data_IF_697245943678
#
_entry.id   IF_697245943678
#
_cell.length_a   1.000
_cell.length_b   1.000
_cell.length_c   1.000
_cell.angle_alpha   90.00
_cell.angle_beta   90.00
_cell.angle_gamma   90.00
#
_symmetry.space_group_name_H-M   'P 1'
#
loop_
_entity.id
_entity.type
_entity.pdbx_description
1 polymer ?
#
# COMPACT_ATOMS: atom_id res chain seq x y z
N UNK A 1 -1.79 -60.19 59.19
CA UNK A 1 -2.19 -59.05 59.97
C UNK A 1 -1.66 -57.69 59.63
N UNK A 2 -2.75 -57.00 59.17
CA UNK A 2 -2.62 -55.55 58.80
C UNK A 2 -1.96 -55.67 57.20
N UNK A 3 -2.65 -54.89 56.31
CA UNK A 3 -3.25 -53.85 55.83
C UNK A 3 -2.21 -52.76 55.84
N UNK A 4 -2.20 -52.06 54.75
CA UNK A 4 -2.66 -50.93 54.40
C UNK A 4 -2.44 -49.76 53.28
N UNK A 5 -3.44 -49.90 52.60
CA UNK A 5 -3.62 -48.71 50.94
C UNK A 5 -2.53 -47.58 51.31
N UNK A 6 -2.53 -47.09 50.17
CA UNK A 6 -2.51 -45.69 49.47
C UNK A 6 -2.21 -45.53 48.29
N UNK A 7 -2.57 -45.41 47.42
CA UNK A 7 -2.16 -44.30 46.32
C UNK A 7 -3.58 -43.84 45.43
N UNK A 8 -3.70 -43.02 46.68
CA UNK A 8 -4.89 -41.99 45.68
C UNK A 8 -4.95 -40.07 45.29
N UNK A 9 -3.25 -40.18 45.41
CA UNK A 9 -2.51 -38.45 45.38
C UNK A 9 -2.32 -38.25 44.31
N UNK A 10 -1.95 -39.30 43.59
CA UNK A 10 -0.65 -39.17 42.15
C UNK A 10 -1.72 -39.37 40.71
N UNK A 11 -2.81 -39.27 40.79
CA UNK A 11 -3.96 -39.02 39.74
C UNK A 11 -4.14 -37.57 39.30
N UNK A 12 -4.49 -36.87 40.46
CA UNK A 12 -4.73 -35.64 40.54
C UNK A 12 -3.76 -34.13 39.78
N UNK A 13 -2.74 -34.61 40.48
CA UNK A 13 -1.47 -33.42 39.74
C UNK A 13 -1.33 -33.73 38.22
N UNK A 14 -1.59 -34.76 37.56
CA UNK A 14 -1.74 -34.77 36.21
C UNK A 14 -3.17 -34.16 35.37
N UNK A 15 -4.12 -34.04 35.69
CA UNK A 15 -5.58 -33.80 35.39
C UNK A 15 -4.91 -32.53 35.33
N UNK A 16 -4.21 -31.48 36.57
CA UNK A 16 -4.66 -30.21 36.64
C UNK A 16 -3.68 -29.56 35.56
N UNK A 17 -2.91 -30.49 35.56
CA UNK A 17 -1.38 -30.24 34.60
C UNK A 17 -1.70 -29.54 32.96
N UNK A 18 -2.85 -31.06 32.85
CA UNK A 18 -3.10 -31.18 31.79
C UNK A 18 -3.97 -29.89 31.12
N UNK A 19 -4.53 -29.81 32.32
CA UNK A 19 -5.94 -28.33 31.98
C UNK A 19 -5.61 -27.11 32.02
N UNK A 20 -4.09 -26.61 32.66
CA UNK A 20 -3.42 -25.72 32.43
C UNK A 20 -2.80 -25.52 30.96
N UNK A 21 -2.24 -27.03 30.65
CA UNK A 21 -1.81 -26.83 29.07
C UNK A 21 -2.55 -26.27 27.99
N UNK A 22 -3.52 -26.98 28.18
CA UNK A 22 -4.98 -26.24 27.18
C UNK A 22 -5.27 -25.50 27.35
N UNK A 23 -5.32 -24.62 28.44
CA UNK A 23 -5.77 -23.50 28.34
C UNK A 23 -5.06 -22.62 28.07
N UNK A 24 -3.65 -23.08 27.92
CA UNK A 24 -2.73 -21.76 27.50
C UNK A 24 -2.56 -22.30 26.12
N UNK A 25 -2.78 -23.64 25.46
CA UNK A 25 -3.02 -23.98 24.07
C UNK A 25 -3.83 -22.94 23.43
N UNK A 26 -4.83 -22.53 23.85
CA UNK A 26 -6.10 -21.79 23.69
C UNK A 26 -6.19 -20.67 24.07
N UNK A 27 -5.53 -20.04 24.69
CA UNK A 27 -4.89 -18.79 24.99
C UNK A 27 -3.82 -18.40 24.09
N UNK A 28 -3.19 -18.60 23.65
CA UNK A 28 -2.10 -18.45 22.30
C UNK A 28 -2.14 -18.80 20.89
N UNK A 29 -3.56 -19.72 21.14
CA UNK A 29 -4.52 -19.59 19.27
C UNK A 29 -5.34 -18.69 19.59
N UNK A 30 -5.77 -17.85 20.40
CA UNK A 30 -6.94 -16.65 20.63
C UNK A 30 -6.74 -15.56 19.80
N UNK A 31 -5.32 -15.46 18.86
CA UNK A 31 -5.67 -14.45 17.87
C UNK A 31 -6.26 -14.90 16.83
N UNK A 32 -7.44 -14.97 17.19
CA UNK A 32 -8.20 -16.17 16.00
C UNK A 32 -9.24 -14.69 15.79
N UNK A 33 -9.10 -14.21 14.46
CA UNK A 33 -9.68 -13.60 13.40
C UNK A 33 -11.60 -13.84 14.35
N UNK A 34 -11.31 -12.75 15.23
CA UNK A 34 -12.93 -12.27 15.50
C UNK A 34 -13.68 -11.89 14.33
N UNK A 35 -14.84 -12.31 14.14
CA UNK A 35 -15.73 -12.19 13.26
C UNK A 35 -16.44 -10.66 13.68
N UNK A 36 -16.19 -9.89 12.54
CA UNK A 36 -16.68 -8.38 12.93
C UNK A 36 -18.43 -8.71 12.79
N UNK A 37 -18.47 -8.14 14.03
CA UNK A 37 -19.64 -7.71 14.44
C UNK A 37 -20.13 -6.46 13.88
N UNK A 38 -20.38 -6.05 12.67
CA UNK A 38 -20.95 -4.45 12.59
C UNK A 38 -22.28 -4.28 13.53
N UNK A 39 -21.89 -3.84 14.58
CA UNK A 39 -22.77 -2.84 15.47
C UNK A 39 -23.21 -1.61 14.77
N UNK A 40 -24.55 -1.15 14.60
CA UNK A 40 -25.56 -0.24 14.52
C UNK A 40 -24.09 0.94 14.83
N UNK A 41 -24.39 1.47 13.63
CA UNK A 41 -23.43 3.15 13.69
C UNK A 41 -21.39 3.00 13.92
N UNK A 42 -21.24 1.84 13.63
CA UNK A 42 -19.77 2.29 13.29
C UNK A 42 -19.24 1.33 11.51
N UNK A 43 -18.10 2.64 11.26
CA UNK A 43 -17.85 3.07 10.12
C UNK A 43 -16.52 1.55 9.85
N UNK A 44 -16.75 0.77 9.26
CA UNK A 44 -15.68 -0.18 8.83
C UNK A 44 -14.04 0.07 7.85
N UNK A 45 -13.25 -0.01 8.79
CA UNK A 45 -11.80 0.42 8.37
C UNK A 45 -10.52 -0.59 8.30
N UNK A 46 -9.89 -0.40 7.79
CA UNK A 46 -8.38 -1.15 7.43
C UNK A 46 -7.27 -0.22 8.25
N UNK A 47 -7.03 -0.51 9.46
CA UNK A 47 -5.47 0.53 9.51
C UNK A 47 -4.16 -0.18 9.27
N UNK A 48 -2.97 0.35 8.19
CA UNK A 48 -1.42 -0.28 8.54
C UNK A 48 -0.81 1.15 9.08
N UNK A 49 0.12 0.11 10.47
CA UNK A 49 1.27 1.31 10.69
C UNK A 49 2.61 0.70 9.65
N UNK A 50 3.28 1.21 9.31
CA UNK A 50 4.59 0.37 8.73
C UNK A 50 5.07 1.80 8.64
N UNK A 51 6.99 1.24 7.95
CA UNK A 51 7.76 2.12 7.49
C UNK A 51 8.26 1.77 6.15
N UNK A 52 9.63 2.48 5.60
CA UNK A 52 10.64 2.58 4.89
C UNK A 52 9.48 1.92 3.82
N UNK A 53 9.04 3.15 3.41
CA UNK A 53 7.63 2.99 1.88
C UNK A 53 6.72 2.08 1.76
N UNK A 54 6.32 1.29 3.26
CA UNK A 54 5.37 0.75 3.02
C UNK A 54 5.91 -0.81 2.83
N UNK A 55 7.41 -1.01 2.78
CA UNK A 55 7.54 -2.36 2.85
C UNK A 55 8.00 -3.23 3.98
N UNK A 56 8.54 -2.62 5.16
CA UNK A 56 8.30 -3.30 6.67
C UNK A 56 6.76 -3.13 7.27
N UNK A 57 6.09 -3.79 7.67
CA UNK A 57 4.73 -3.78 8.30
C UNK A 57 4.49 -3.91 9.99
N UNK A 58 4.54 -2.90 10.53
CA UNK A 58 4.77 -2.78 11.82
C UNK A 58 3.64 -3.48 12.48
N UNK A 59 1.99 -2.52 11.93
CA UNK A 59 1.08 -3.32 12.40
C UNK A 59 -0.15 -3.10 11.42
N UNK A 60 -1.36 -3.97 11.30
CA UNK A 60 -2.65 -4.30 10.51
C UNK A 60 -3.56 -4.78 10.70
N UNK A 61 -4.42 -3.65 11.27
CA UNK A 61 -5.77 -4.10 12.04
C UNK A 61 -6.88 -3.57 11.35
N UNK A 62 -8.05 -4.16 11.24
CA UNK A 62 -9.41 -3.91 10.35
C UNK A 62 -9.99 -3.79 11.75
N UNK A 63 -11.07 -2.44 12.00
CA UNK A 63 -11.10 -2.06 13.17
C UNK A 63 -12.75 -1.49 12.63
N UNK A 64 -14.27 -0.73 13.60
CA UNK A 64 -14.90 -0.13 13.67
C UNK A 64 -14.88 1.09 14.39
N UNK A 65 -14.54 1.88 13.34
CA UNK A 65 -14.74 3.29 14.16
C UNK A 65 -16.33 4.02 14.68
N UNK A 66 -16.17 4.81 15.01
CA UNK A 66 -17.90 5.90 15.30
C UNK A 66 -17.89 6.25 13.88
N UNK A 67 -19.08 6.77 13.53
CA UNK A 67 -19.44 8.05 12.48
C UNK A 67 -18.77 8.92 12.52
N UNK A 68 -18.44 9.69 11.49
CA UNK A 68 -17.25 11.17 11.97
C UNK A 68 -16.51 11.43 12.95
N UNK A 69 -15.29 9.51 12.86
CA UNK A 69 -14.26 9.76 13.14
C UNK A 69 -13.23 10.39 12.59
N UNK A 70 -12.05 11.38 12.46
CA UNK A 70 -10.59 11.58 12.30
C UNK A 70 -10.12 10.00 12.17
N UNK A 71 -9.06 10.17 10.95
CA UNK A 71 -8.13 9.28 11.06
C UNK A 71 -7.16 9.26 11.58
N UNK A 72 -6.76 10.29 12.41
CA UNK A 72 -6.36 10.15 13.96
C UNK A 72 -7.08 9.87 14.71
N UNK A 73 -8.16 9.86 15.32
CA UNK A 73 -8.62 9.18 16.38
C UNK A 73 -8.59 7.77 15.92
N UNK A 74 -8.80 7.34 14.63
CA UNK A 74 -9.03 5.89 14.39
C UNK A 74 -7.25 5.43 14.64
N UNK A 75 -6.12 6.55 14.44
CA UNK A 75 -4.68 6.00 13.97
C UNK A 75 -4.68 5.33 16.19
N UNK A 76 -5.11 6.43 16.75
CA UNK A 76 -5.09 6.73 18.26
C UNK A 76 -5.62 5.37 18.82
N UNK A 77 -7.01 4.30 18.40
CA UNK A 77 -7.52 3.31 18.50
C UNK A 77 -6.62 2.15 18.78
N UNK A 78 -5.73 2.21 18.12
CA UNK A 78 -4.61 1.27 17.54
C UNK A 78 -3.23 1.33 17.83
N UNK A 79 -2.79 2.24 18.46
CA UNK A 79 -1.54 3.07 18.73
C UNK A 79 -1.65 4.23 19.60
N UNK A 80 0.20 4.19 20.27
CA UNK A 80 0.28 5.36 20.73
C UNK A 80 0.34 6.55 19.95
N UNK A 81 0.43 7.87 19.84
CA UNK A 81 0.18 9.21 19.05
C UNK A 81 0.65 9.66 19.81
N UNK A 82 1.96 10.76 19.73
CA UNK A 82 2.41 11.80 19.83
C UNK A 82 2.08 13.20 18.90
N UNK A 83 1.64 14.09 19.20
CA UNK A 83 1.91 14.86 18.17
C UNK A 83 1.98 16.44 18.49
N UNK A 84 2.46 16.93 17.02
CA UNK A 84 2.82 18.72 17.49
C UNK A 84 1.82 19.15 16.87
N UNK A 85 2.06 20.98 16.81
CA UNK A 85 1.95 22.04 16.22
C UNK A 85 -0.03 21.99 16.14
N UNK A 86 -0.30 21.76 17.82
CA UNK A 86 -1.96 21.75 17.84
C UNK A 86 -2.21 20.80 17.42
N UNK A 87 -1.94 19.10 17.24
CA UNK A 87 -2.31 18.30 17.12
C UNK A 87 -2.18 17.62 15.25
N UNK A 88 -2.07 18.64 14.43
CA UNK A 88 -2.08 18.76 12.93
C UNK A 88 -0.76 17.52 12.27
N UNK A 89 0.22 17.23 13.20
CA UNK A 89 1.37 16.48 12.58
C UNK A 89 1.43 15.52 13.52
N UNK A 90 1.39 14.35 12.93
CA UNK A 90 2.25 13.03 13.69
C UNK A 90 3.70 13.64 14.05
N UNK A 91 4.14 13.19 15.37
CA UNK A 91 5.77 13.64 16.17
C UNK A 91 5.75 12.01 16.21
N UNK A 92 4.96 11.14 16.97
CA UNK A 92 5.39 9.78 17.18
C UNK A 92 3.98 9.15 17.05
N UNK A 93 4.60 7.55 16.50
CA UNK A 93 3.81 6.59 16.76
C UNK A 93 4.29 5.60 17.13
N UNK A 94 3.89 4.98 18.59
CA UNK A 94 4.79 3.67 19.01
C UNK A 94 5.72 4.28 19.45
N UNK A 95 6.31 5.48 19.83
CA UNK A 95 7.55 5.65 19.90
C UNK A 95 8.42 5.91 18.91
N UNK A 96 8.18 5.58 17.84
CA UNK A 96 8.66 6.11 16.32
C UNK A 96 8.79 7.33 16.34
N UNK A 97 9.89 7.83 16.48
CA UNK A 97 9.33 9.95 16.35
C UNK A 97 10.11 9.81 15.37
N UNK A 98 10.13 11.30 14.72
CA UNK A 98 10.03 12.74 13.60
C UNK A 98 11.68 12.59 13.89
N UNK A 99 12.61 12.32 12.77
CA UNK A 99 13.67 12.66 12.79
C UNK A 99 14.05 14.17 12.36
N UNK A 100 12.94 14.80 11.74
CA UNK A 100 13.18 15.59 11.00
C UNK A 100 12.61 17.19 12.09
N UNK A 101 13.63 17.79 12.93
CA UNK A 101 13.04 18.96 13.83
C UNK A 101 13.53 20.38 13.77
N UNK A 102 12.87 21.06 13.87
CA UNK A 102 13.33 22.82 13.60
C UNK A 102 13.99 23.07 12.53
N UNK A 103 13.78 22.42 11.61
CA UNK A 103 14.79 22.05 9.74
C UNK A 103 16.63 21.70 10.15
N UNK A 104 16.17 21.13 11.34
CA UNK A 104 17.42 20.30 10.93
C UNK A 104 17.25 18.53 11.26
N UNK A 105 18.12 17.87 11.28
CA UNK A 105 17.98 16.07 11.27
C UNK A 105 18.10 15.96 9.89
N UNK A 106 17.20 14.43 10.10
CA UNK A 106 17.28 13.65 8.78
C UNK A 106 15.91 13.93 8.39
N UNK A 107 15.72 13.98 7.34
CA UNK A 107 14.37 13.99 6.67
C UNK A 107 13.73 12.74 6.31
N UNK A 108 12.88 12.30 7.50
CA UNK A 108 12.54 10.83 7.69
C UNK A 108 11.44 11.46 8.71
N UNK A 109 9.95 11.17 8.44
CA UNK A 109 8.50 11.30 8.88
C UNK A 109 7.55 10.76 8.65
N UNK A 110 6.43 10.90 9.53
CA UNK A 110 5.13 10.13 9.25
C UNK A 110 4.45 10.66 8.40
N UNK A 111 4.12 9.71 7.09
CA UNK A 111 3.17 10.13 5.75
C UNK A 111 1.50 9.58 6.40
N UNK A 112 0.85 10.04 5.65
CA UNK A 112 -1.00 9.38 5.91
C UNK A 112 -1.26 9.08 4.32
N UNK A 113 -1.56 8.11 3.79
CA UNK A 113 -2.50 8.17 2.98
C UNK A 113 -3.85 6.98 3.18
N UNK A 114 -4.54 7.23 2.04
CA UNK A 114 -6.28 6.93 2.29
C UNK A 114 -6.14 6.05 0.81
N UNK A 115 -6.51 4.78 1.17
CA UNK A 115 -6.48 3.75 -0.25
C UNK A 115 -5.56 4.11 -1.00
N UNK A 116 -4.07 4.07 -0.35
CA UNK A 116 -2.84 4.01 -1.11
C UNK A 116 -2.43 5.16 -1.21
N UNK A 117 -3.38 6.37 -1.55
CA UNK A 117 -3.07 7.63 -2.02
C UNK A 117 -3.09 8.68 -0.93
N UNK A 118 -1.76 9.48 -0.90
CA UNK A 118 -1.35 10.21 -0.14
C UNK A 118 -2.31 11.42 -0.14
N UNK A 119 -2.62 11.29 1.42
CA UNK A 119 -3.44 12.67 1.76
C UNK A 119 -3.22 13.78 1.03
N UNK A 120 -4.56 14.61 0.84
CA UNK A 120 -4.48 16.17 0.71
C UNK A 120 -4.22 16.89 2.39
N UNK A 121 -4.86 16.44 3.35
CA UNK A 121 -5.37 16.73 4.68
C UNK A 121 -4.37 16.56 5.64
N UNK A 122 -4.30 16.60 7.24
CA UNK A 122 -3.36 16.21 8.18
C UNK A 122 -4.45 15.20 8.44
N UNK A 123 -4.30 14.01 9.37
CA UNK A 123 -5.25 12.79 9.70
C UNK A 123 -6.38 13.43 10.87
N UNK A 124 -6.31 14.37 11.41
CA UNK A 124 -7.19 15.00 12.02
C UNK A 124 -8.15 15.61 11.55
N UNK A 125 -8.24 16.31 10.27
CA UNK A 125 -9.09 17.01 9.18
C UNK A 125 -9.78 15.76 8.16
N UNK A 126 -9.23 14.44 8.08
CA UNK A 126 -10.03 13.64 6.98
C UNK A 126 -10.90 12.37 8.13
N UNK A 127 -12.32 13.04 7.84
CA UNK A 127 -12.98 12.15 7.84
C UNK A 127 -13.53 10.74 7.55
N UNK A 128 -13.11 9.35 8.38
CA UNK A 128 -12.74 8.40 7.49
C UNK A 128 -14.07 7.63 7.34
N UNK A 129 -14.44 6.84 6.01
CA UNK A 129 -15.56 6.38 5.38
C UNK A 129 -15.49 4.86 5.66
N UNK A 130 -16.77 4.31 4.68
CA UNK A 130 -16.75 2.69 4.72
C UNK A 130 -15.74 2.23 3.91
N UNK A 131 -15.19 1.10 4.37
CA UNK A 131 -14.70 0.30 3.48
C UNK A 131 -13.02 1.23 3.35
N UNK A 132 -12.60 2.34 3.89
CA UNK A 132 -11.55 3.24 3.71
C UNK A 132 -10.23 2.36 4.25
N UNK A 133 -9.23 1.87 3.95
CA UNK A 133 -7.68 1.69 4.16
C UNK A 133 -6.99 3.26 4.55
N UNK A 134 -6.47 2.66 6.01
CA UNK A 134 -5.70 4.53 6.01
C UNK A 134 -4.06 3.52 6.22
N UNK A 135 -3.00 4.03 5.93
CA UNK A 135 -1.85 3.56 5.79
C UNK A 135 -1.23 4.91 6.67
N UNK A 136 -0.32 4.40 7.54
CA UNK A 136 0.17 5.72 7.90
C UNK A 136 2.10 5.04 7.74
N UNK A 137 3.17 5.71 7.24
CA UNK A 137 4.13 5.24 6.91
C UNK A 137 5.45 6.28 7.44
N UNK A 138 5.97 5.53 7.74
CA UNK A 138 7.65 6.49 8.41
C UNK A 138 8.74 6.23 7.12
N UNK A 139 8.89 7.26 6.50
CA UNK A 139 10.00 6.85 5.08
C UNK A 139 10.60 8.23 4.96
N UNK A 140 11.99 8.29 4.26
CA UNK A 140 12.85 9.28 4.16
C UNK A 140 12.27 9.99 2.96
N UNK A 141 11.93 11.07 3.18
CA UNK A 141 11.80 12.37 2.10
C UNK A 141 12.94 13.43 1.85
N UNK A 142 14.12 12.31 1.71
CA UNK A 142 15.36 13.34 1.50
C UNK A 142 15.26 13.49 -0.50
N UNK A 143 14.83 12.13 -1.11
CA UNK A 143 14.95 12.41 -2.25
C UNK A 143 13.91 13.27 -3.08
N UNK A 144 12.64 12.46 -2.46
CA UNK A 144 11.36 12.83 -3.06
C UNK A 144 10.29 13.00 -1.63
N UNK A 145 10.07 14.69 -1.64
CA UNK A 145 9.23 15.35 -0.76
C UNK A 145 7.94 14.37 -0.82
N UNK A 146 7.40 14.11 -1.58
CA UNK A 146 5.77 13.34 -1.91
C UNK A 146 6.21 11.80 -2.54
N UNK A 147 5.78 10.96 -2.39
CA UNK A 147 5.33 9.63 -2.29
C UNK A 147 3.80 9.93 -2.57
N UNK A 148 3.30 9.78 -3.91
CA UNK A 148 2.01 10.38 -4.20
C UNK A 148 1.02 9.19 -4.04
N UNK A 149 1.77 7.44 -4.36
CA UNK A 149 0.90 6.77 -3.79
C UNK A 149 1.65 5.17 -4.16
N UNK A 150 1.26 4.18 -3.01
CA UNK A 150 1.35 3.00 -2.97
C UNK A 150 0.90 2.01 -3.27
N UNK A 151 1.58 1.69 -4.38
CA UNK A 151 1.49 0.46 -5.61
C UNK A 151 1.23 -0.88 -4.91
N UNK A 152 1.43 -1.19 -3.84
CA UNK A 152 0.99 -2.43 -3.04
C UNK A 152 -0.50 -2.51 -2.62
N UNK A 153 -0.75 -1.19 -3.00
CA UNK A 153 -2.40 -1.08 -1.70
C UNK A 153 -3.00 -1.67 -2.82
N UNK A 154 -2.66 -1.85 -4.45
CA UNK A 154 -3.61 -2.17 -5.60
C UNK A 154 -4.79 -3.14 -4.45
N UNK A 155 -6.08 -3.42 -5.06
CA UNK A 155 -6.62 -2.14 -5.90
C UNK A 155 -6.91 -1.19 -5.75
N UNK A 156 -6.65 -0.46 -4.13
CA UNK A 156 -6.71 0.85 -4.51
C UNK A 156 -5.92 1.61 -5.25
N UNK A 157 -6.11 2.84 -5.32
CA UNK A 157 -7.45 3.71 -4.78
C UNK A 157 -8.68 3.50 -5.70
N UNK A 158 -8.82 2.39 -7.26
CA UNK A 158 -9.79 2.49 -8.10
C UNK A 158 -10.78 1.87 -7.54
N UNK A 159 -11.30 1.02 -6.35
CA UNK A 159 -12.27 0.42 -5.30
C UNK A 159 -12.92 1.87 -4.63
N UNK A 160 -12.38 2.04 -3.70
CA UNK A 160 -12.91 3.02 -2.73
C UNK A 160 -12.53 4.49 -3.04
N UNK A 161 -11.65 4.86 -3.75
CA UNK A 161 -11.34 6.19 -3.94
C UNK A 161 -10.47 6.96 -2.48
N UNK A 162 -9.95 8.51 -3.26
CA UNK A 162 -9.64 9.20 -2.34
C UNK A 162 -11.18 10.16 -1.92
N UNK A 163 -11.58 9.98 -0.26
CA UNK A 163 -12.64 11.04 0.19
C UNK A 163 -14.11 10.39 -0.73
N UNK A 164 -14.13 9.12 -1.24
CA UNK A 164 -15.12 8.57 -1.63
C UNK A 164 -14.84 7.71 -3.14
N UNK A 165 -15.41 6.89 -3.65
CA UNK A 165 -15.75 6.36 -4.94
C UNK A 165 -15.71 6.97 -6.06
N UNK A 166 -14.10 6.51 -6.89
CA UNK A 166 -13.92 7.61 -8.55
C UNK A 166 -15.14 7.61 -8.84
N UNK A 167 -15.27 8.23 -9.59
CA UNK A 167 -16.24 8.82 -10.75
C UNK A 167 -16.05 8.07 -11.72
N UNK A 168 -15.02 7.76 -12.49
CA UNK A 168 -14.92 6.43 -13.41
C UNK A 168 -13.13 6.05 -13.36
N UNK A 169 -12.88 4.53 -13.73
CA UNK A 169 -11.32 4.12 -13.89
C UNK A 169 -11.46 4.03 -15.03
N UNK A 170 -10.01 4.48 -15.36
CA UNK A 170 -9.99 4.22 -16.74
C UNK A 170 -8.72 3.74 -17.13
N UNK A 171 -8.09 2.44 -17.45
CA UNK A 171 -7.29 1.69 -18.16
C UNK A 171 -6.88 1.92 -20.01
N UNK A 172 -5.87 3.61 -19.69
CA UNK A 172 -5.17 3.59 -21.01
C UNK A 172 -3.76 2.62 -21.42
N UNK A 173 -4.11 2.25 -22.62
CA UNK A 173 -2.62 1.28 -23.48
C UNK A 173 -2.49 1.58 -24.57
N UNK A 174 -1.56 0.88 -24.99
CA UNK A 174 -1.43 0.92 -26.57
C UNK A 174 -2.16 -0.24 -27.08
N UNK A 175 -2.23 -0.06 -28.98
CA UNK A 175 -2.94 -0.98 -29.35
C UNK A 175 -2.03 -2.60 -29.02
N UNK A 176 -0.94 -2.43 -29.28
CA UNK A 176 -0.27 -3.60 -28.58
C UNK A 176 -0.31 -4.21 -27.50
N UNK A 177 -0.93 -3.65 -26.24
CA UNK A 177 -1.20 -4.30 -25.32
C UNK A 177 -2.50 -4.25 -24.79
N UNK A 178 -3.26 -3.98 -25.70
CA UNK A 178 -4.80 -4.19 -25.60
C UNK A 178 -5.74 -5.39 -24.92
N UNK A 179 -5.01 -6.38 -24.95
CA UNK A 179 -5.43 -7.39 -24.26
C UNK A 179 -5.14 -7.46 -22.93
N UNK A 180 -3.80 -6.76 -22.65
CA UNK A 180 -3.50 -6.78 -21.06
C UNK A 180 -4.39 -6.00 -20.44
N UNK A 181 -4.60 -4.67 -20.99
CA UNK A 181 -5.64 -3.25 -20.43
C UNK A 181 -7.22 -3.98 -20.26
N UNK A 182 -7.77 -4.58 -21.23
CA UNK A 182 -8.36 -5.47 -21.04
C UNK A 182 -8.88 -6.73 -19.54
N UNK A 183 -7.90 -6.81 -19.47
CA UNK A 183 -7.40 -8.15 -17.98
C UNK A 183 -7.31 -6.99 -16.90
N UNK A 184 -6.98 -6.24 -16.87
CA UNK A 184 -6.80 -4.98 -15.90
C UNK A 184 -8.22 -4.25 -15.57
N UNK A 185 -8.74 -3.73 -16.73
CA UNK A 185 -9.82 -3.23 -16.53
C UNK A 185 -10.96 -3.94 -16.37
N UNK A 186 -11.36 -5.54 -16.93
CA UNK A 186 -11.89 -6.70 -15.94
C UNK A 186 -12.12 -6.76 -14.44
N UNK A 187 -10.48 -7.25 -14.00
CA UNK A 187 -10.04 -7.59 -12.60
C UNK A 187 -10.79 -6.04 -11.63
N UNK A 188 -10.37 -4.72 -12.21
CA UNK A 188 -11.27 -3.67 -11.69
C UNK A 188 -12.62 -3.65 -10.76
N UNK A 189 -13.19 -3.71 -12.67
CA UNK A 189 -14.51 -3.34 -12.81
C UNK A 189 -15.40 -4.56 -11.96
N UNK A 190 -14.78 -5.89 -11.80
CA UNK A 190 -15.27 -6.74 -10.66
C UNK A 190 -15.63 -6.18 -9.11
N UNK A 191 -14.65 -5.42 -9.00
CA UNK A 191 -14.44 -4.57 -7.42
C UNK A 191 -14.81 -3.08 -7.67
N UNK A 192 -14.92 -2.47 -8.33
CA UNK A 192 -15.38 -0.73 -8.50
C UNK A 192 -16.69 -1.34 -8.51
N UNK A 193 -17.68 0.00 -7.97
CA UNK A 193 -19.05 0.46 -8.73
C UNK A 193 -18.94 1.76 -10.08
N UNK A 194 -17.61 1.99 -10.07
CA UNK A 194 -17.45 2.98 -11.02
C UNK A 194 -17.36 2.58 -12.32
N UNK A 195 -17.77 3.18 -13.31
CA UNK A 195 -17.07 2.74 -14.64
C UNK A 195 -15.52 2.91 -14.83
N UNK A 196 -15.94 1.76 -15.40
CA UNK A 196 -14.50 1.09 -15.68
C UNK A 196 -14.22 0.40 -17.47
N UNK A 197 -13.54 0.83 -18.03
CA UNK A 197 -12.58 0.82 -19.58
C UNK A 197 -11.83 1.03 -19.49
N UNK A 198 -11.35 0.72 -21.11
CA UNK A 198 -10.06 0.93 -21.41
C UNK A 198 -10.49 1.85 -22.73
N UNK A 199 -8.88 2.73 -22.96
CA UNK A 199 -9.08 3.36 -23.91
C UNK A 199 -7.60 3.40 -24.62
N UNK A 200 -7.69 3.95 -26.05
CA UNK A 200 -5.93 3.98 -26.63
C UNK A 200 -5.25 5.20 -25.74
N UNK A 201 -3.86 4.63 -25.38
CA UNK A 201 -2.98 5.58 -24.92
C UNK A 201 -2.36 6.18 -25.94
N UNK A 202 -2.38 7.87 -26.20
CA UNK A 202 -1.48 8.46 -26.98
C UNK A 202 -1.07 9.61 -26.37
N UNK A 203 -0.14 10.44 -27.05
CA UNK A 203 0.29 11.33 -26.55
C UNK A 203 0.04 12.09 -25.15
N UNK A 204 -1.04 12.70 -26.11
CA UNK A 204 -1.67 13.73 -25.09
C UNK A 204 -2.62 13.23 -24.28
N UNK A 205 -2.71 11.93 -24.04
CA UNK A 205 -3.93 11.68 -23.17
C UNK A 205 -3.04 11.72 -22.22
N UNK A 206 -4.30 12.09 -20.92
CA UNK A 206 -4.25 12.46 -19.49
C UNK A 206 -5.52 12.17 -18.89
N UNK A 207 -5.59 11.63 -17.38
CA UNK A 207 -6.92 11.86 -16.82
C UNK A 207 -7.74 12.31 -16.79
N UNK A 208 -8.89 12.48 -16.63
CA UNK A 208 -9.79 13.72 -16.09
C UNK A 208 -9.76 14.05 -15.02
N UNK A 209 -10.20 14.96 -14.63
CA UNK A 209 -10.91 15.60 -13.04
C UNK A 209 -11.99 14.39 -12.27
N UNK A 210 -11.31 13.74 -11.29
CA UNK A 210 -12.06 12.80 -11.06
C UNK A 210 -11.91 10.89 -11.39
N UNK A 211 -10.98 10.87 -12.43
CA UNK A 211 -11.15 9.83 -13.07
C UNK A 211 -9.68 8.83 -12.39
N UNK A 212 -9.58 8.17 -12.07
CA UNK A 212 -8.41 7.26 -11.46
C UNK A 212 -7.96 6.61 -12.86
N UNK A 213 -6.84 6.68 -13.07
CA UNK A 213 -6.01 5.75 -14.08
C UNK A 213 -4.89 4.71 -14.16
N UNK A 214 -5.07 3.86 -15.33
CA UNK A 214 -3.99 2.77 -14.91
C UNK A 214 -3.14 3.34 -16.30
N UNK A 215 -2.26 3.37 -16.41
CA UNK A 215 -1.42 2.96 -18.11
C UNK A 215 -0.85 1.55 -17.91
N UNK A 216 -1.19 0.94 -18.89
CA UNK A 216 -0.89 -0.36 -19.31
C UNK A 216 -0.08 -0.66 -20.48
N UNK A 217 0.84 -1.71 -20.41
CA UNK A 217 1.46 -1.52 -21.96
C UNK A 217 3.18 -1.93 -21.42
N UNK A 218 4.16 -2.18 -22.65
CA UNK A 218 5.74 -1.74 -22.68
C UNK A 218 5.96 -0.69 -22.16
N UNK A 219 7.45 -0.38 -22.10
CA UNK A 219 7.63 1.00 -21.53
C UNK A 219 7.76 1.56 -22.92
N UNK A 220 8.04 1.01 -24.16
CA UNK A 220 8.47 1.53 -25.11
C UNK A 220 7.12 1.92 -25.83
N UNK A 221 5.91 1.44 -25.64
CA UNK A 221 4.45 1.96 -25.91
C UNK A 221 4.01 2.84 -24.82
N UNK A 222 4.40 3.18 -23.91
CA UNK A 222 3.70 4.16 -22.65
C UNK A 222 4.63 5.36 -22.53
N UNK A 223 5.75 5.48 -22.94
CA UNK A 223 6.71 6.57 -23.61
C UNK A 223 6.81 7.02 -24.28
N UNK A 224 5.74 6.90 -25.19
CA UNK A 224 4.85 7.98 -26.31
C UNK A 224 3.92 9.13 -25.84
N UNK A 225 3.77 8.76 -24.29
CA UNK A 225 2.66 9.32 -24.11
C UNK A 225 3.53 10.45 -23.12
N UNK A 226 3.14 12.15 -22.98
CA UNK A 226 3.61 13.29 -22.65
C UNK A 226 3.84 13.05 -21.04
N UNK A 227 2.83 12.30 -20.33
CA UNK A 227 2.63 12.05 -19.07
C UNK A 227 3.79 11.29 -18.27
N UNK A 228 3.49 10.16 -18.97
CA UNK A 228 4.99 9.17 -18.35
C UNK A 228 5.88 9.62 -18.98
N UNK A 229 6.84 10.38 -20.14
CA UNK A 229 7.65 10.51 -20.13
C UNK A 229 8.15 11.55 -19.17
N UNK A 230 7.19 13.10 -18.93
CA UNK A 230 7.97 14.05 -18.15
C UNK A 230 7.84 13.67 -16.50
N UNK A 231 7.24 12.23 -16.44
CA UNK A 231 7.35 11.45 -15.09
C UNK A 231 8.86 10.98 -14.79
N UNK A 232 9.48 10.37 -15.77
CA UNK A 232 10.78 9.69 -15.84
C UNK A 232 11.26 11.17 -15.43
N UNK A 233 11.12 12.27 -16.53
CA UNK A 233 12.44 13.03 -16.61
C UNK A 233 12.35 13.96 -15.42
N UNK A 234 11.40 14.00 -14.39
CA UNK A 234 11.30 14.50 -13.47
C UNK A 234 11.22 13.83 -11.73
N UNK A 235 12.14 12.85 -12.16
CA UNK A 235 11.64 11.28 -10.90
C UNK A 235 11.40 11.43 -9.72
N UNK A 236 11.75 12.79 -9.38
CA UNK A 236 11.68 12.88 -7.53
C UNK A 236 10.76 13.59 -7.34
N UNK A 237 10.16 14.74 -8.25
CA UNK A 237 8.82 15.31 -8.09
C UNK A 237 7.63 14.31 -8.49
N UNK A 238 8.11 13.02 -9.28
CA UNK A 238 6.82 12.23 -9.46
C UNK A 238 6.67 10.76 -8.53
N UNK A 239 7.64 11.51 -7.16
CA UNK A 239 7.62 9.87 -6.80
C UNK A 239 8.35 8.68 -6.80
N UNK A 240 9.10 8.68 -8.42
CA UNK A 240 9.75 7.40 -8.89
C UNK A 240 11.01 7.11 -8.27
N UNK A 241 11.37 5.79 -7.84
CA UNK A 241 11.82 4.79 -7.40
C UNK A 241 12.85 4.08 -8.13
N UNK A 242 12.16 3.59 -9.57
CA UNK A 242 12.39 3.07 -10.66
C UNK A 242 12.10 3.48 -11.64
N UNK A 243 12.97 3.58 -13.02
CA UNK A 243 12.71 4.21 -14.32
C UNK A 243 13.88 3.27 -15.03
N UNK A 244 12.93 3.56 -16.93
CA UNK A 244 13.52 2.98 -17.98
C UNK A 244 14.77 3.88 -18.07
N UNK A 245 15.96 3.55 -18.33
CA UNK A 245 17.19 3.97 -18.94
C UNK A 245 17.95 2.81 -19.57
N UNK A 246 18.08 2.88 -21.42
CA UNK A 246 18.54 1.96 -22.09
C UNK A 246 17.96 0.73 -22.30
N UNK A 247 16.78 0.21 -22.21
CA UNK A 247 16.15 -0.77 -21.96
C UNK A 247 16.45 -1.89 -20.85
N UNK A 248 17.01 -1.37 -19.64
CA UNK A 248 17.06 -1.89 -18.43
C UNK A 248 16.21 -0.66 -17.40
N UNK A 249 15.46 -1.36 -16.38
CA UNK A 249 15.39 -0.48 -15.05
C UNK A 249 16.40 -0.38 -13.85
N UNK A 250 16.49 0.75 -13.97
CA UNK A 250 17.12 1.66 -12.72
C UNK A 250 16.31 1.67 -11.38
N UNK A 251 16.72 1.40 -10.58
CA UNK A 251 16.58 1.08 -9.12
C UNK A 251 16.89 2.05 -8.33
N UNK A 252 16.48 2.64 -7.32
CA UNK A 252 16.75 3.39 -6.59
C UNK A 252 16.67 3.36 -5.33
N UNK A 253 17.49 4.13 -4.09
CA UNK A 253 17.32 3.85 -2.70
C UNK A 253 16.57 4.24 -2.22
N UNK A 254 15.67 5.15 -1.17
CA UNK A 254 15.06 5.81 -0.52
C UNK A 254 15.25 7.10 -0.58
N UNK A 255 16.97 7.43 -0.22
CA UNK A 255 17.65 9.12 -0.90
C UNK A 255 17.80 9.37 -2.38
N UNK A 256 17.41 7.73 -2.97
CA UNK A 256 17.52 8.62 -4.55
C UNK A 256 18.75 8.40 -5.17
N UNK A 257 19.58 7.73 -4.68
CA UNK A 257 21.09 7.14 -5.05
C UNK A 257 20.41 5.90 -6.00
N UNK A 258 21.45 5.42 -6.84
CA UNK A 258 21.63 4.18 -7.77
C UNK A 258 21.66 3.22 -6.78
N UNK A 259 20.62 1.91 -6.65
CA UNK A 259 20.83 1.13 -5.83
C UNK A 259 20.98 -0.04 -6.77
N UNK A 260 21.08 -0.43 -8.39
CA UNK A 260 21.01 -1.41 -8.30
C UNK A 260 20.10 -1.29 -10.13
N UNK A 261 20.10 -2.45 -10.88
CA UNK A 261 19.17 -2.28 -11.84
C UNK A 261 18.48 -4.07 -12.28
N UNK A 262 17.65 -3.62 -13.00
CA UNK A 262 16.70 -5.04 -13.57
C UNK A 262 16.76 -5.21 -15.28
N UNK A 263 17.71 -6.37 -15.53
CA UNK A 263 17.46 -6.47 -16.94
C UNK A 263 16.34 -8.26 -17.52
N UNK A 264 16.43 -7.76 -18.66
CA UNK A 264 15.29 -8.80 -19.17
C UNK A 264 14.08 -8.64 -19.11
N UNK A 265 12.91 -9.64 -19.34
CA UNK A 265 11.51 -9.55 -19.50
C UNK A 265 11.41 -8.87 -17.61
N UNK A 266 11.22 -7.74 -17.59
CA UNK A 266 10.97 -7.20 -16.16
C UNK A 266 9.83 -6.17 -16.44
N UNK A 267 8.80 -6.38 -14.92
CA UNK A 267 7.54 -5.50 -15.21
C UNK A 267 7.82 -4.50 -13.90
N UNK A 268 6.90 -3.98 -14.16
CA UNK A 268 7.18 -2.30 -13.16
C UNK A 268 6.12 -1.87 -12.98
N UNK A 269 5.44 -1.78 -11.38
CA UNK A 269 4.25 -1.21 -10.73
C UNK A 269 4.29 0.04 -10.10
N UNK A 270 4.35 1.17 -10.13
CA UNK A 270 4.43 2.58 -9.93
C UNK A 270 3.39 3.02 -9.93
N UNK A 271 3.19 4.58 -8.68
CA UNK A 271 2.48 5.15 -9.08
C UNK A 271 3.02 6.51 -9.49
N UNK A 272 2.36 7.01 -10.54
CA UNK A 272 3.33 8.74 -11.12
C UNK A 272 1.85 9.73 -10.37
N UNK A 273 2.88 10.83 -9.77
CA UNK A 273 2.22 11.81 -9.14
C UNK A 273 1.91 13.06 -10.55
N UNK A 274 0.69 13.40 -10.51
CA UNK A 274 1.30 14.64 -12.25
C UNK A 274 1.25 15.59 -11.52
N UNK A 275 0.57 16.27 -10.11
CA UNK A 275 1.25 17.31 -9.43
C UNK A 275 0.21 17.27 -7.61
N UNK A 276 1.08 17.99 -6.71
CA UNK A 276 0.48 17.93 -5.48
C UNK A 276 -0.76 18.63 -5.92
N UNK A 277 -2.24 18.31 -5.54
CA UNK A 277 -3.60 18.74 -5.35
C UNK A 277 -3.84 18.30 -6.52
N UNK A 278 -3.49 18.31 -7.45
CA UNK A 278 -4.13 18.12 -8.87
C UNK A 278 -5.20 16.63 -9.07
N UNK A 279 -5.34 16.00 -7.78
CA UNK A 279 -6.16 14.88 -7.45
C UNK A 279 -5.92 13.46 -8.01
N UNK A 280 -5.12 12.87 -9.18
CA UNK A 280 -5.27 12.16 -9.36
C UNK A 280 -3.84 11.21 -9.67
N UNK A 281 -3.09 10.53 -9.29
CA UNK A 281 -2.25 9.69 -9.07
C UNK A 281 -2.82 8.71 -10.13
N UNK A 282 -1.78 8.39 -11.40
CA UNK A 282 -1.72 6.95 -12.30
C UNK A 282 -1.02 6.05 -11.93
N UNK A 283 -1.93 5.16 -11.90
CA UNK A 283 -0.91 3.70 -11.83
C UNK A 283 -0.18 2.92 -12.64
N UNK A 284 1.06 3.12 -13.27
CA UNK A 284 1.79 2.48 -14.30
C UNK A 284 2.04 0.78 -14.03
N UNK A 285 1.26 -0.42 -14.69
CA UNK A 285 2.04 -1.40 -15.17
C UNK A 285 2.70 -1.72 -16.49
N UNK A 286 4.13 -1.31 -16.16
CA UNK A 286 4.99 -1.62 -17.51
C UNK A 286 5.54 -2.82 -17.21
N UNK A 287 5.80 -3.45 -18.17
CA UNK A 287 6.47 -4.24 -19.10
C UNK A 287 8.48 -4.05 -19.94
N UNK A 288 9.26 -4.07 -19.23
CA UNK A 288 10.19 -4.18 -20.53
C UNK A 288 9.64 -4.70 -22.09
N UNK A 289 9.20 -5.52 -21.82
CA UNK A 289 8.66 -6.27 -23.44
C UNK A 289 7.25 -6.79 -22.62
N UNK A 290 6.42 -7.63 -23.96
CA UNK A 290 5.34 -8.18 -23.71
C UNK A 290 5.18 -9.25 -22.23
N UNK A 291 6.20 -9.96 -22.17
CA UNK A 291 6.62 -11.03 -20.95
C UNK A 291 6.48 -10.84 -20.14
N UNK A 292 7.54 -9.43 -19.31
CA UNK A 292 7.79 -8.82 -18.34
C UNK A 292 6.13 -7.82 -17.70
N UNK A 293 5.53 -7.49 -19.07
CA UNK A 293 3.99 -6.69 -18.52
C UNK A 293 3.60 -8.04 -17.91
N UNK A 294 2.98 -9.15 -18.71
CA UNK A 294 2.12 -10.45 -17.91
C UNK A 294 2.61 -10.97 -17.19
N UNK A 295 3.99 -11.25 -16.90
CA UNK A 295 4.45 -11.86 -15.85
C UNK A 295 3.90 -10.66 -14.16
N UNK A 296 4.07 -9.39 -14.90
CA UNK A 296 3.40 -8.45 -13.47
C UNK A 296 2.11 -8.35 -13.45
N UNK A 297 1.31 -8.76 -14.16
CA UNK A 297 -0.05 -8.36 -14.11
C UNK A 297 -0.50 -10.24 -13.93
N UNK A 298 -0.08 -11.08 -13.81
CA UNK A 298 0.43 -12.53 -13.22
C UNK A 298 -0.15 -12.15 -11.40
N UNK A 299 1.20 -11.27 -11.66
CA UNK A 299 1.30 -11.60 -9.91
C UNK A 299 0.64 -10.59 -9.16
N UNK A 300 -0.04 -9.29 -10.16
CA UNK A 300 -0.69 -8.46 -9.76
C UNK A 300 -1.71 -8.49 -9.82
N UNK A 301 -2.54 -9.04 -10.40
CA UNK A 301 -4.09 -9.70 -10.42
C UNK A 301 -4.59 -10.34 -9.60
N UNK A 302 -3.48 -11.59 -9.01
CA UNK A 302 -3.40 -12.52 -8.62
C UNK A 302 -4.51 -12.57 -7.05
N UNK A 303 -5.68 -13.33 -6.86
CA UNK A 303 -6.56 -13.18 -6.13
C UNK A 303 -6.31 -13.89 -5.15
N UNK A 304 -5.25 -14.98 -4.67
CA UNK A 304 -4.79 -15.51 -3.66
C UNK A 304 -3.85 -14.76 -2.53
N UNK A 305 -3.48 -13.50 -3.58
CA UNK A 305 -2.72 -12.44 -2.17
C UNK A 305 -3.28 -11.65 -1.02
N UNK A 306 -4.34 -12.38 -0.62
CA UNK A 306 -4.95 -11.77 0.41
C UNK A 306 -4.47 -11.61 1.91
N UNK A 307 -3.27 -12.14 2.08
CA UNK A 307 -2.79 -11.93 3.54
C UNK A 307 -1.98 -10.87 3.97
N UNK A 308 -2.05 -10.37 4.80
CA UNK A 308 -1.11 -9.30 5.16
C UNK A 308 0.11 -8.81 4.22
N UNK A 309 0.24 -8.17 3.40
CA UNK A 309 1.46 -7.90 2.52
C UNK A 309 2.16 -6.34 2.39
N UNK A 310 3.26 -5.96 2.81
CA UNK A 310 3.40 -4.93 2.53
C UNK A 310 3.18 -4.38 1.51
N UNK A 311 2.79 -3.11 1.66
CA UNK A 311 2.53 -2.24 0.71
C UNK A 311 3.46 -0.68 0.00
N UNK A 312 4.36 -1.52 -0.81
CA UNK A 312 5.53 -0.29 -1.02
C UNK A 312 5.00 0.04 -1.93
N UNK A 313 5.83 1.34 -1.98
CA UNK A 313 5.59 2.39 -3.16
C UNK A 313 5.68 1.93 -4.43
N UNK A 314 7.04 1.25 -5.07
CA UNK A 314 7.21 0.65 -6.27
C UNK A 314 7.02 -1.10 -6.10
N UNK A 315 6.92 -1.77 -7.05
CA UNK A 315 6.59 -3.65 -7.18
C UNK A 315 7.59 -3.31 -8.41
N UNK A 316 9.04 -4.30 -8.46
CA UNK A 316 9.75 -4.83 -9.71
C UNK A 316 9.01 -6.03 -9.13
N UNK A 317 8.80 -6.39 -11.05
CA UNK A 317 8.74 -8.71 -11.05
C UNK A 317 10.03 -8.56 -12.06
N UNK A 318 10.87 -9.38 -11.36
CA UNK A 318 12.10 -10.05 -12.48
C UNK A 318 12.35 -11.63 -12.25
N UNK A 319 12.49 -12.26 -13.39
CA UNK A 319 12.85 -13.14 -13.38
C UNK A 319 12.18 -14.66 -12.14
N UNK A 320 11.24 -14.30 -11.84
CA UNK A 320 9.90 -15.20 -10.70
C UNK A 320 10.28 -14.41 -9.24
N UNK A 321 11.10 -13.17 -8.86
CA UNK A 321 11.34 -12.62 -8.09
C UNK A 321 10.44 -11.15 -7.44
N UNK A 322 10.12 -10.86 -7.14
CA UNK A 322 9.51 -9.39 -6.25
C UNK A 322 10.65 -8.38 -5.85
N UNK A 323 10.98 -7.67 -6.12
CA UNK A 323 11.65 -6.60 -5.54
C UNK A 323 10.37 -5.56 -4.78
N UNK A 324 10.68 -5.01 -3.62
CA UNK A 324 9.78 -3.78 -3.05
C UNK A 324 10.83 -2.67 -3.23
N UNK A 325 10.24 -1.34 -3.86
CA UNK A 325 11.30 -0.22 -2.98
C UNK A 325 10.17 0.68 -2.88
N UNK A 326 10.99 1.90 -2.18
CA UNK A 326 12.99 2.25 -2.72
C UNK A 326 13.60 0.82 -2.66
N UNK A 327 15.06 0.63 -2.84
CA UNK A 327 15.92 -0.43 -2.47
C UNK A 327 16.07 0.45 -0.92
N UNK A 328 17.04 -0.43 0.17
CA UNK A 328 17.34 -0.40 0.96
C UNK A 328 18.72 0.43 0.81
N UNK A 329 19.35 1.84 1.55
CA UNK A 329 20.65 2.08 1.38
C UNK A 329 21.81 1.60 2.06
N UNK A 330 22.70 1.91 0.87
CA UNK A 330 24.22 0.94 1.14
C UNK A 330 24.88 1.37 2.14
#
# INVERSE_FOLDING_TARGET
MNKRERPARAAWRGAAAALVILTAFFLVRGCAFMPWNAREGKTAIRITVCADFGKETLKDVSLGVREGSSAMEALRAVAEVETAYGGGFIQAVDGIASQYEGGAGRKKDWFFYVNGQMAEVGAGAYEVREGDWLVFDFHSWEYAMFTPALAGCFPEPFVHGYAGAPERVTVACARGSWEEGERVAGFLASRTRAPCGVVELDAEWRPGRGEYAVLAGTWEELAVNDMAREACESRALAGMFAYWDGGEIRILDGDGKAAGSAVGSVGLAQCLGLRLGEGASALVLAGSDAAGLRALLDHFLDEDLREPRPVPAVVVFAGGNTMLLPAEGS
#
